data_IF_945015223008
#
_entry.id   IF_945015223008
#
_cell.length_a   1.000
_cell.length_b   1.000
_cell.length_c   1.000
_cell.angle_alpha   90.00
_cell.angle_beta   90.00
_cell.angle_gamma   90.00
#
_symmetry.space_group_name_H-M   'P 1'
#
loop_
_entity.id
_entity.type
_entity.pdbx_description
1 polymer ?
#
# COMPACT_ATOMS: atom_id res chain seq x y z
N UNK A 1 -37.45 29.25 -28.28
CA UNK A 1 -36.91 28.55 -27.03
C UNK A 1 -36.47 27.01 -26.59
N UNK A 2 -36.58 26.24 -27.92
CA UNK A 2 -36.25 24.83 -27.35
C UNK A 2 -34.75 24.62 -28.29
N UNK A 3 -34.32 25.38 -29.20
CA UNK A 3 -32.98 25.07 -29.82
C UNK A 3 -31.81 25.27 -28.81
N UNK A 4 -31.75 26.17 -28.23
CA UNK A 4 -30.66 26.69 -27.33
C UNK A 4 -30.14 25.64 -26.34
N UNK A 5 -31.06 24.99 -25.63
CA UNK A 5 -30.98 23.55 -24.82
C UNK A 5 -29.94 22.82 -25.42
N UNK A 6 -30.20 22.06 -26.64
CA UNK A 6 -30.05 21.36 -27.06
C UNK A 6 -28.24 21.44 -27.25
N UNK A 7 -27.88 22.63 -27.75
CA UNK A 7 -26.58 23.02 -27.41
C UNK A 7 -25.55 22.86 -26.43
N UNK A 8 -26.11 23.17 -25.02
CA UNK A 8 -25.45 23.03 -23.62
C UNK A 8 -25.11 21.78 -23.64
N UNK A 9 -25.82 20.92 -23.96
CA UNK A 9 -25.64 19.13 -24.08
C UNK A 9 -24.65 18.63 -24.22
N UNK A 10 -24.35 19.05 -25.62
CA UNK A 10 -23.15 18.50 -26.43
C UNK A 10 -21.61 18.45 -26.06
N UNK A 11 -22.07 20.15 -25.21
CA UNK A 11 -20.27 20.28 -24.61
C UNK A 11 -20.13 19.73 -23.66
N UNK A 12 -20.69 19.23 -22.79
CA UNK A 12 -20.74 18.82 -21.40
C UNK A 12 -20.37 17.26 -21.36
N UNK A 13 -20.59 16.45 -22.55
CA UNK A 13 -20.51 14.92 -22.83
C UNK A 13 -19.54 14.78 -23.45
N UNK A 14 -18.06 15.78 -23.00
CA UNK A 14 -16.87 15.67 -23.42
C UNK A 14 -16.38 14.82 -21.93
N UNK A 15 -17.10 13.52 -21.63
CA UNK A 15 -16.56 12.90 -20.50
C UNK A 15 -15.34 12.76 -20.98
N UNK A 16 -14.23 13.44 -19.93
CA UNK A 16 -12.86 13.16 -19.96
C UNK A 16 -12.91 11.66 -19.31
N UNK A 17 -12.49 10.82 -20.57
CA UNK A 17 -12.38 9.58 -20.23
C UNK A 17 -10.75 9.57 -19.92
N UNK A 18 -10.57 9.81 -19.01
CA UNK A 18 -8.74 9.86 -18.45
C UNK A 18 -8.46 8.25 -18.73
N UNK A 19 -7.97 7.75 -19.61
CA UNK A 19 -7.35 6.76 -19.50
C UNK A 19 -6.32 6.30 -18.99
N UNK A 20 -6.43 6.10 -17.36
CA UNK A 20 -4.92 5.54 -16.45
C UNK A 20 -4.06 5.40 -17.62
N UNK A 21 -2.59 5.97 -17.70
CA UNK A 21 -1.69 5.28 -18.55
C UNK A 21 -0.88 4.24 -17.35
N UNK A 22 -1.01 3.36 -17.86
CA UNK A 22 -0.33 1.91 -16.75
C UNK A 22 1.05 2.25 -17.48
N UNK A 23 2.00 2.90 -16.51
CA UNK A 23 3.46 2.71 -16.29
C UNK A 23 4.32 1.48 -16.30
N UNK A 24 4.34 0.79 -17.22
CA UNK A 24 5.24 -0.48 -16.98
C UNK A 24 6.61 -0.34 -16.60
N UNK A 25 7.29 -0.24 -15.72
CA UNK A 25 8.46 0.02 -15.10
C UNK A 25 9.09 -1.50 -14.76
N UNK A 26 10.55 -1.40 -15.42
CA UNK A 26 11.08 -2.37 -15.54
C UNK A 26 12.24 -2.91 -14.23
N UNK A 27 12.22 -3.24 -13.14
CA UNK A 27 13.05 -3.26 -11.76
C UNK A 27 13.63 -3.96 -12.42
N UNK A 28 15.41 -4.09 -12.29
CA UNK A 28 16.16 -4.63 -11.88
C UNK A 28 16.25 -5.34 -10.94
N UNK A 29 17.17 -6.53 -10.84
CA UNK A 29 16.94 -7.70 -9.63
C UNK A 29 18.58 -8.30 -9.62
N UNK A 30 18.99 -8.51 -8.44
CA UNK A 30 20.16 -9.57 -8.22
C UNK A 30 19.55 -10.66 -7.57
N UNK A 31 20.34 -11.56 -7.46
CA UNK A 31 20.27 -12.78 -6.22
C UNK A 31 21.54 -13.03 -6.08
N UNK A 32 21.18 -12.79 -4.32
CA UNK A 32 22.00 -12.94 -3.38
C UNK A 32 22.75 -14.32 -2.89
N UNK A 33 24.05 -14.45 -2.29
CA UNK A 33 24.54 -15.67 -2.24
C UNK A 33 23.79 -16.72 -1.26
N UNK A 34 22.45 -16.27 -1.07
CA UNK A 34 21.16 -16.77 -0.38
C UNK A 34 20.27 -17.53 -1.13
N UNK A 35 20.60 -17.00 -2.70
CA UNK A 35 19.52 -17.34 -3.52
C UNK A 35 18.04 -16.27 -3.91
N UNK A 36 18.11 -15.28 -2.53
CA UNK A 36 17.26 -14.56 -2.89
C UNK A 36 17.33 -13.47 -3.69
N UNK A 37 16.06 -13.55 -4.26
CA UNK A 37 16.18 -12.25 -5.39
C UNK A 37 15.77 -11.11 -4.67
N UNK A 38 16.63 -10.02 -5.32
CA UNK A 38 16.13 -8.71 -4.58
C UNK A 38 16.38 -7.71 -5.25
N UNK A 39 15.09 -6.71 -5.46
CA UNK A 39 14.40 -5.67 -6.54
C UNK A 39 16.00 -4.04 -5.87
N UNK A 40 16.68 -4.20 -6.83
CA UNK A 40 17.65 -2.93 -7.01
C UNK A 40 16.87 -1.76 -7.40
N UNK A 41 17.61 -0.52 -7.40
CA UNK A 41 17.40 0.46 -7.92
C UNK A 41 15.90 1.40 -7.37
N UNK A 42 15.11 0.66 -5.95
CA UNK A 42 13.89 1.09 -5.07
C UNK A 42 14.16 1.84 -3.89
N UNK A 43 13.86 2.80 -3.53
CA UNK A 43 13.87 2.67 -2.31
C UNK A 43 13.70 2.33 -0.69
N UNK A 44 12.73 1.34 -1.52
CA UNK A 44 12.16 0.19 -0.18
C UNK A 44 13.33 -0.94 -0.73
N UNK A 45 13.17 -2.30 0.76
CA UNK A 45 13.87 -3.08 -0.15
C UNK A 45 13.13 -4.26 0.16
N UNK A 46 12.99 -5.26 -1.24
CA UNK A 46 12.12 -5.98 -2.01
C UNK A 46 12.85 -7.13 -1.91
N UNK A 47 13.08 -8.39 -1.75
CA UNK A 47 13.34 -9.50 -1.33
C UNK A 47 12.64 -10.73 -1.35
N UNK A 48 12.36 -11.56 -2.42
CA UNK A 48 11.88 -12.94 -2.36
C UNK A 48 13.26 -14.28 -2.10
N UNK A 49 12.50 -14.84 -0.95
CA UNK A 49 13.69 -15.99 -0.95
C UNK A 49 13.14 -17.35 -1.33
N UNK A 50 13.69 -18.61 -1.36
CA UNK A 50 13.31 -19.71 -1.84
C UNK A 50 12.37 -20.35 -1.87
N UNK A 51 11.51 -20.13 -0.58
CA UNK A 51 10.30 -20.19 -0.02
C UNK A 51 9.39 -19.53 -0.90
N UNK A 52 9.29 -18.66 -1.62
CA UNK A 52 8.32 -17.69 -1.71
C UNK A 52 7.76 -17.01 -0.78
N UNK A 53 9.24 -16.59 0.45
CA UNK A 53 8.45 -15.40 1.31
C UNK A 53 8.48 -13.93 0.75
N UNK A 54 7.84 -13.53 0.19
CA UNK A 54 8.06 -11.78 0.11
C UNK A 54 8.74 -11.09 1.58
N UNK A 55 9.84 -10.08 1.45
CA UNK A 55 10.10 -9.81 2.29
C UNK A 55 9.78 -8.06 1.86
N UNK A 56 9.04 -7.41 2.39
CA UNK A 56 9.18 -5.86 1.96
C UNK A 56 9.62 -5.04 3.22
N UNK A 57 11.02 -3.90 3.07
CA UNK A 57 11.06 -3.24 4.09
C UNK A 57 11.49 -1.74 3.47
N UNK A 58 10.50 -1.20 4.45
CA UNK A 58 10.72 0.05 4.43
C UNK A 58 11.02 1.00 5.84
N UNK A 59 11.15 2.24 5.85
CA UNK A 59 11.71 3.19 6.72
C UNK A 59 11.45 2.55 8.29
N UNK A 60 9.90 2.36 8.08
CA UNK A 60 9.59 1.87 9.20
C UNK A 60 8.92 0.51 9.96
N UNK A 61 8.61 -0.49 8.84
CA UNK A 61 7.90 -1.57 9.11
C UNK A 61 8.71 -2.71 8.47
N UNK A 62 8.88 -3.72 9.04
CA UNK A 62 9.22 -5.34 7.97
C UNK A 62 8.17 -5.87 7.93
N UNK A 63 7.58 -5.88 6.64
CA UNK A 63 6.25 -6.99 6.38
C UNK A 63 7.18 -8.36 5.49
N UNK A 64 6.65 -9.62 5.91
CA UNK A 64 6.63 -10.72 5.38
C UNK A 64 5.49 -11.15 4.99
N UNK A 65 4.89 -11.70 3.87
CA UNK A 65 4.39 -12.21 3.28
C UNK A 65 4.58 -13.62 2.30
N UNK A 66 4.09 -14.51 2.61
CA UNK A 66 4.28 -15.96 1.72
C UNK A 66 3.14 -15.75 0.83
N UNK A 67 4.01 -16.07 -0.76
CA UNK A 67 3.26 -15.91 -1.62
C UNK A 67 3.76 -17.81 -2.13
N UNK A 68 3.80 -19.03 -1.35
CA UNK A 68 3.96 -20.28 -1.75
C UNK A 68 3.10 -20.91 -2.63
N UNK A 69 3.21 -21.79 -3.53
CA UNK A 69 1.92 -22.10 -4.45
C UNK A 69 0.70 -22.60 -3.69
N UNK A 70 -0.35 -22.17 -4.24
CA UNK A 70 -1.56 -23.00 -3.80
C UNK A 70 -1.62 -24.38 -3.71
N UNK A 71 -2.55 -24.87 -2.43
CA UNK A 71 -2.36 -26.26 -2.05
C UNK A 71 -3.15 -27.00 -2.89
N UNK A 72 -3.54 -28.12 -3.09
CA UNK A 72 -4.72 -29.11 -3.84
C UNK A 72 -6.16 -28.32 -3.15
N UNK A 73 -6.26 -28.01 -1.90
CA UNK A 73 -7.49 -27.92 -1.41
C UNK A 73 -8.11 -26.58 -2.14
N UNK A 74 -6.86 -25.28 -1.57
CA UNK A 74 -6.90 -23.81 -2.18
C UNK A 74 -7.35 -23.76 -3.85
N UNK A 75 -6.51 -24.56 -4.95
CA UNK A 75 -6.60 -24.66 -5.86
C UNK A 75 -8.09 -25.26 -6.04
N UNK A 76 -8.82 -26.14 -5.57
CA UNK A 76 -10.09 -26.58 -6.00
C UNK A 76 -11.42 -25.87 -5.63
N UNK A 77 -11.07 -25.19 -4.46
CA UNK A 77 -11.45 -23.86 -3.35
C UNK A 77 -11.47 -22.64 -4.43
N UNK A 78 -10.70 -22.61 -5.28
CA UNK A 78 -10.11 -21.04 -5.71
C UNK A 78 -10.08 -20.22 -5.06
N UNK A 79 -9.45 -20.16 -3.18
CA UNK A 79 -9.67 -19.11 -2.55
C UNK A 79 -8.82 -20.19 -1.34
N UNK A 80 -7.95 -19.32 -0.69
CA UNK A 80 -6.67 -19.42 0.38
C UNK A 80 -6.66 -18.17 1.43
N UNK A 81 -5.99 -18.70 2.44
CA UNK A 81 -5.02 -17.46 3.14
C UNK A 81 -3.65 -17.61 3.54
N UNK A 82 -3.35 -16.49 3.12
CA UNK A 82 -1.87 -16.26 3.51
C UNK A 82 -1.62 -15.45 4.87
N UNK A 83 0.06 -15.70 5.34
CA UNK A 83 0.03 -15.34 6.65
C UNK A 83 0.52 -13.57 6.06
N UNK A 84 0.44 -13.07 6.86
CA UNK A 84 1.18 -11.79 6.77
C UNK A 84 1.85 -11.16 7.99
N UNK A 85 3.16 -10.95 8.16
CA UNK A 85 3.58 -10.53 9.74
C UNK A 85 4.59 -9.11 9.27
N UNK A 86 3.51 -8.19 10.16
CA UNK A 86 4.71 -6.72 10.19
C UNK A 86 4.96 -6.63 11.38
N UNK A 87 6.38 -5.75 11.24
CA UNK A 87 7.09 -5.39 12.59
C UNK A 87 7.25 -4.03 12.38
N UNK A 88 6.34 -2.95 13.24
CA UNK A 88 6.87 -1.63 12.48
C UNK A 88 6.98 -1.19 13.96
N UNK A 89 8.14 -0.03 13.83
CA UNK A 89 8.47 0.93 14.63
C UNK A 89 7.54 1.76 15.35
N UNK A 90 7.37 1.82 16.70
CA UNK A 90 6.28 2.58 16.99
C UNK A 90 7.04 4.28 16.74
N UNK A 91 5.83 4.55 16.18
CA UNK A 91 6.29 6.76 15.60
C UNK A 91 6.21 7.33 17.11
N UNK A 92 7.39 8.24 17.54
CA UNK A 92 7.29 8.59 18.45
C UNK A 92 5.76 9.38 19.04
N UNK A 93 5.28 9.34 19.96
CA UNK A 93 3.81 10.06 20.29
C UNK A 93 4.24 11.35 20.09
N UNK A 94 3.43 12.23 19.62
CA UNK A 94 3.35 13.73 19.40
C UNK A 94 3.30 14.29 21.03
N UNK A 95 4.27 15.12 21.07
CA UNK A 95 4.38 15.89 22.20
C UNK A 95 3.11 16.20 22.91
N UNK A 96 2.69 15.37 23.43
CA UNK A 96 0.97 16.05 24.53
C UNK A 96 1.36 17.55 24.75
N UNK A 97 1.02 18.60 24.19
CA UNK A 97 0.55 19.96 24.44
C UNK A 97 -0.10 19.85 25.66
N UNK A 98 0.45 20.33 27.04
CA UNK A 98 0.00 20.27 28.08
C UNK A 98 -1.46 20.75 28.50
N UNK A 99 -2.10 20.13 28.92
CA UNK A 99 -3.67 20.84 29.31
C UNK A 99 -3.09 21.75 30.29
N UNK A 100 -3.45 23.55 30.34
CA UNK A 100 -3.40 23.89 31.07
C UNK A 100 -4.39 23.67 32.52
N UNK A 101 -4.59 23.37 33.20
CA UNK A 101 -5.31 23.41 34.50
C UNK A 101 -5.85 24.33 34.84
N UNK A 102 -7.68 23.86 34.71
CA UNK A 102 -8.36 24.41 35.09
C UNK A 102 -8.33 24.49 37.01
N UNK A 103 -8.06 26.11 36.70
CA UNK A 103 -8.09 26.31 38.13
C UNK A 103 -9.55 26.26 38.70
N UNK A 104 -10.19 25.94 39.91
CA UNK A 104 -11.57 25.44 40.56
C UNK A 104 -12.12 26.83 40.85
N UNK A 105 -12.65 27.67 40.50
CA UNK A 105 -13.76 28.29 41.47
C UNK A 105 -14.27 27.98 42.43
N UNK A 106 -13.85 28.21 43.71
CA UNK A 106 -14.29 27.82 44.75
C UNK A 106 -14.99 29.09 45.62
N UNK A 107 -15.99 29.59 45.38
CA UNK A 107 -17.15 30.53 46.19
C UNK A 107 -16.24 31.64 47.07
N UNK A 108 -17.04 32.68 47.14
CA UNK A 108 -17.28 33.42 47.87
C UNK A 108 -18.98 34.26 47.99
#
# INVERSE_FOLDING_TARGET
MLKSIIFLFVVVSSELSSAKQIDVIKLPFVINSRGEMILTDVTEKFSLDDKLMLTHKDQFCLTKLDFSRPNAKEAADKKGFRTMTEDCKELPEPAKKGKQAQKGSKKA
#
